data_IF_125112906866
#
_entry.id   IF_125112906866
#
_cell.length_a   1.000
_cell.length_b   1.000
_cell.length_c   1.000
_cell.angle_alpha   90.00
_cell.angle_beta   90.00
_cell.angle_gamma   90.00
#
_symmetry.space_group_name_H-M   'P 1'
#
loop_
_entity.id
_entity.type
_entity.pdbx_description
1 polymer ?
#
# COMPACT_ATOMS: atom_id res chain seq x y z
N UNK A 1 -10.34 7.17 -15.59
CA UNK A 1 -9.16 6.41 -15.75
C UNK A 1 -8.52 5.80 -16.74
N UNK A 2 -7.52 7.17 -17.76
CA UNK A 2 -7.28 7.21 -18.98
C UNK A 2 -5.85 6.42 -18.67
N UNK A 3 -5.77 5.35 -19.89
CA UNK A 3 -4.49 4.75 -19.71
C UNK A 3 -3.65 5.53 -20.79
N UNK A 4 -2.53 5.77 -20.88
CA UNK A 4 -1.71 6.84 -21.37
C UNK A 4 -0.38 6.09 -21.89
N UNK A 5 -0.04 6.06 -23.07
CA UNK A 5 1.19 6.15 -23.51
C UNK A 5 2.39 7.32 -24.07
N UNK A 6 3.55 7.17 -23.67
CA UNK A 6 4.14 8.24 -24.57
C UNK A 6 4.03 8.24 -25.88
N UNK A 7 3.68 10.06 -26.49
CA UNK A 7 3.68 9.80 -27.64
C UNK A 7 4.52 10.72 -28.58
N UNK A 8 4.80 10.63 -30.14
CA UNK A 8 5.83 10.81 -30.68
C UNK A 8 6.44 12.26 -30.04
N UNK A 9 7.30 13.20 -31.21
CA UNK A 9 7.81 14.49 -30.53
C UNK A 9 6.41 15.96 -31.14
N UNK A 10 5.89 16.42 -30.03
CA UNK A 10 5.19 17.62 -29.81
C UNK A 10 3.54 16.88 -29.16
N UNK A 11 3.75 15.57 -28.74
CA UNK A 11 2.54 15.12 -28.26
C UNK A 11 2.38 15.01 -26.66
N UNK A 12 3.00 16.43 -25.84
CA UNK A 12 3.25 16.54 -24.89
C UNK A 12 2.47 15.56 -23.56
N UNK A 13 0.93 15.59 -23.76
CA UNK A 13 0.05 15.09 -23.10
C UNK A 13 0.11 13.12 -23.55
N UNK A 14 0.97 12.84 -24.25
CA UNK A 14 0.94 11.26 -24.87
C UNK A 14 -0.08 11.14 -25.78
N UNK A 15 -0.33 9.55 -26.05
CA UNK A 15 -1.45 9.21 -26.79
C UNK A 15 -2.87 7.89 -25.44
N UNK A 16 -3.96 8.35 -25.88
CA UNK A 16 -4.81 7.53 -25.15
C UNK A 16 -5.78 7.13 -25.52
N UNK A 17 -5.17 5.43 -25.86
CA UNK A 17 -6.27 4.59 -26.72
C UNK A 17 -7.10 4.00 -26.31
N UNK A 18 -7.19 4.09 -24.46
CA UNK A 18 -8.62 4.11 -24.16
C UNK A 18 -8.32 4.38 -22.78
N UNK A 19 -10.01 4.64 -22.25
CA UNK A 19 -10.31 5.43 -20.88
C UNK A 19 -11.64 4.34 -20.26
N UNK A 20 -11.51 4.45 -19.16
CA UNK A 20 -11.96 3.43 -18.11
C UNK A 20 -13.05 4.51 -16.88
N UNK A 21 -14.46 4.94 -17.16
CA UNK A 21 -15.21 5.79 -15.84
C UNK A 21 -14.70 5.18 -14.63
N UNK A 22 -14.53 5.61 -13.63
CA UNK A 22 -13.81 5.71 -12.15
C UNK A 22 -14.44 6.86 -11.67
N UNK A 23 -15.12 6.94 -10.51
CA UNK A 23 -15.36 7.49 -9.58
C UNK A 23 -14.17 7.43 -8.22
N UNK A 24 -13.49 8.41 -8.09
CA UNK A 24 -12.54 8.07 -7.06
C UNK A 24 -12.58 9.29 -6.01
N UNK A 25 -12.84 8.69 -4.82
CA UNK A 25 -13.01 9.52 -3.53
C UNK A 25 -11.84 9.23 -2.61
N UNK A 26 -11.10 10.38 -2.58
CA UNK A 26 -9.38 10.61 -1.76
C UNK A 26 -9.37 11.33 -0.44
N UNK A 27 -9.02 11.00 0.67
CA UNK A 27 -9.03 11.39 1.88
C UNK A 27 -7.19 11.19 2.50
N UNK A 28 -6.77 12.08 3.62
CA UNK A 28 -6.16 12.06 4.13
C UNK A 28 -6.23 10.76 5.08
N UNK A 29 -4.89 9.71 5.19
CA UNK A 29 -4.73 8.68 6.09
C UNK A 29 -4.86 9.06 7.32
N UNK A 30 -4.41 10.26 7.75
CA UNK A 30 -4.27 10.96 8.74
C UNK A 30 -5.44 10.96 9.36
N UNK A 31 -6.71 12.16 8.58
CA UNK A 31 -8.12 12.43 8.60
C UNK A 31 -8.61 11.10 9.18
N UNK A 32 -8.44 9.59 8.38
CA UNK A 32 -9.33 8.62 8.67
C UNK A 32 -8.74 8.18 10.08
N UNK A 33 -7.56 8.34 10.02
CA UNK A 33 -7.21 7.68 11.23
C UNK A 33 -7.76 8.19 12.86
N UNK A 34 -7.41 9.65 12.48
CA UNK A 34 -7.89 10.74 13.89
C UNK A 34 -9.41 10.31 14.22
N UNK A 35 -10.28 10.49 13.38
CA UNK A 35 -11.50 10.39 13.24
C UNK A 35 -12.04 8.99 13.83
N UNK A 36 -10.93 7.96 13.37
CA UNK A 36 -11.40 6.85 14.11
C UNK A 36 -11.03 6.43 15.24
N UNK A 37 -9.60 7.19 15.64
CA UNK A 37 -9.11 6.96 17.16
C UNK A 37 -10.03 7.94 18.19
N UNK A 38 -10.83 8.63 17.79
CA UNK A 38 -11.12 9.61 18.51
C UNK A 38 -12.88 9.15 19.06
N UNK A 39 -13.38 7.66 18.32
CA UNK A 39 -13.98 7.22 18.89
C UNK A 39 -13.55 5.72 19.48
N UNK A 40 -12.61 5.79 19.93
CA UNK A 40 -12.14 4.88 20.81
C UNK A 40 -12.00 5.53 22.16
N UNK A 41 -12.72 4.70 23.51
CA UNK A 41 -12.31 5.32 24.87
C UNK A 41 -10.74 5.17 24.96
N UNK A 42 -9.59 6.16 25.67
CA UNK A 42 -8.73 6.25 25.76
C UNK A 42 -8.08 5.27 26.66
N UNK A 43 -9.02 4.48 27.60
CA UNK A 43 -8.98 3.47 28.68
C UNK A 43 -8.56 1.85 27.61
N UNK A 44 -9.13 1.89 26.58
CA UNK A 44 -8.65 0.99 25.57
C UNK A 44 -7.94 0.97 24.34
N UNK A 45 -7.30 2.09 24.54
CA UNK A 45 -6.01 2.62 23.82
C UNK A 45 -4.82 2.88 24.27
N UNK A 46 -3.85 1.61 24.84
CA UNK A 46 -2.87 1.69 25.42
C UNK A 46 -1.67 1.64 24.23
N UNK A 47 -0.64 3.00 24.26
CA UNK A 47 0.19 3.32 23.98
C UNK A 47 1.83 2.83 24.25
N UNK A 48 2.69 2.65 23.37
CA UNK A 48 3.89 1.80 24.14
C UNK A 48 4.27 0.92 24.84
N UNK A 49 3.08 -0.15 24.32
CA UNK A 49 3.00 -1.47 25.00
C UNK A 49 2.75 -2.21 23.80
N UNK A 50 4.36 -2.29 23.29
CA UNK A 50 4.68 -3.51 22.17
C UNK A 50 4.18 -5.11 22.77
N UNK A 51 3.66 -5.63 21.50
CA UNK A 51 3.51 -7.39 22.09
C UNK A 51 4.89 -8.21 21.23
N UNK A 52 5.44 -8.14 22.28
CA UNK A 52 6.47 -9.61 22.06
C UNK A 52 6.12 -10.74 22.15
N UNK A 53 5.40 -11.50 22.34
CA UNK A 53 5.31 -12.96 22.51
C UNK A 53 3.27 -13.48 23.08
N UNK A 54 2.92 -14.33 21.91
CA UNK A 54 1.57 -14.79 22.47
C UNK A 54 1.39 -16.21 22.98
N UNK A 55 0.44 -16.98 23.69
CA UNK A 55 0.66 -18.29 23.87
C UNK A 55 -0.91 -18.45 24.45
N UNK A 56 -1.71 -19.65 24.22
CA UNK A 56 -2.44 -20.35 25.20
C UNK A 56 -2.13 -20.29 26.57
N UNK A 57 -3.16 -20.24 27.53
CA UNK A 57 -3.00 -20.34 29.06
C UNK A 57 -3.81 -21.69 28.80
N UNK A 58 -5.15 -21.46 28.37
CA UNK A 58 -5.82 -22.29 28.24
C UNK A 58 -6.95 -22.73 27.26
N UNK A 59 -7.22 -23.72 26.88
CA UNK A 59 -8.13 -24.01 25.46
C UNK A 59 -9.42 -22.50 25.09
N UNK A 60 -9.82 -21.52 25.81
CA UNK A 60 -10.10 -20.58 25.98
C UNK A 60 -9.34 -18.89 25.98
N UNK A 61 -8.27 -19.14 26.77
CA UNK A 61 -7.11 -17.76 27.03
C UNK A 61 -6.22 -17.73 26.17
N UNK A 62 -5.53 -16.28 25.80
CA UNK A 62 -4.57 -16.33 25.36
C UNK A 62 -4.02 -15.57 26.35
N UNK A 63 -2.45 -15.55 26.87
CA UNK A 63 -1.54 -15.07 27.52
C UNK A 63 -0.64 -14.15 26.20
N UNK A 64 -1.02 -12.67 26.49
CA UNK A 64 0.47 -11.80 25.43
C UNK A 64 1.06 -11.10 27.04
N UNK A 65 2.84 -11.48 25.84
CA UNK A 65 3.47 -10.66 26.75
C UNK A 65 4.09 -9.41 26.51
N UNK A 66 4.28 -8.69 26.67
CA UNK A 66 4.67 -7.20 26.04
C UNK A 66 6.23 -7.05 26.41
N UNK A 67 6.69 -5.99 25.37
CA UNK A 67 8.19 -5.82 25.44
C UNK A 67 8.97 -5.78 27.04
N UNK A 68 7.70 -4.75 28.15
CA UNK A 68 8.57 -4.23 29.16
C UNK A 68 8.03 -5.89 30.60
N UNK A 69 7.88 -6.91 30.09
CA UNK A 69 7.52 -8.22 30.81
C UNK A 69 6.09 -8.45 31.15
N UNK A 70 5.28 -7.71 31.35
CA UNK A 70 4.03 -7.04 31.29
C UNK A 70 3.28 -8.26 30.81
N UNK A 71 2.04 -8.99 31.51
CA UNK A 71 1.09 -10.31 30.91
C UNK A 71 0.06 -9.64 30.91
N UNK A 72 -1.04 -9.40 29.96
CA UNK A 72 -2.01 -9.29 29.94
C UNK A 72 -3.00 -10.78 29.48
N UNK A 73 -4.19 -11.24 29.35
CA UNK A 73 -5.19 -12.27 29.38
C UNK A 73 -6.29 -11.78 28.88
N UNK A 74 -6.56 -12.69 27.89
CA UNK A 74 -7.53 -12.15 26.54
C UNK A 74 -8.22 -13.80 26.31
N UNK A 75 -9.59 -13.65 26.26
CA UNK A 75 -10.35 -14.50 25.39
C UNK A 75 -10.63 -14.41 23.96
N UNK A 76 -9.97 -13.16 23.07
CA UNK A 76 -9.73 -13.25 21.94
C UNK A 76 -8.69 -12.28 21.76
N UNK A 77 -7.72 -12.91 20.63
CA UNK A 77 -6.51 -11.31 19.97
C UNK A 77 -6.61 -11.66 18.78
N UNK A 78 -6.95 -10.33 18.32
CA UNK A 78 -6.59 -10.00 16.83
C UNK A 78 -5.18 -8.73 16.45
N UNK A 79 -4.29 -9.58 16.05
CA UNK A 79 -2.78 -8.98 15.60
C UNK A 79 -3.18 -7.87 14.00
N UNK A 80 -3.54 -6.60 14.55
CA UNK A 80 -3.47 -5.56 13.20
C UNK A 80 -2.68 -4.88 13.28
N UNK A 81 -1.19 -5.56 13.07
CA UNK A 81 -0.46 -4.88 13.19
C UNK A 81 0.59 -5.32 12.18
N UNK A 82 -0.35 -4.56 11.08
CA UNK A 82 0.31 -4.63 9.68
C UNK A 82 1.63 -5.58 9.02
N UNK A 83 2.21 -5.18 7.76
CA UNK A 83 2.50 -5.76 6.85
C UNK A 83 3.74 -6.79 7.77
N UNK A 84 4.08 -6.05 8.90
CA UNK A 84 5.32 -6.58 9.48
C UNK A 84 5.10 -7.18 10.94
N UNK A 85 3.58 -7.68 10.33
CA UNK A 85 3.14 -8.26 11.56
C UNK A 85 4.03 -9.25 12.85
N UNK A 86 3.97 -9.06 14.08
CA UNK A 86 4.65 -10.05 14.82
C UNK A 86 3.80 -11.24 15.06
N UNK A 87 2.37 -10.49 14.99
CA UNK A 87 0.95 -11.99 15.28
C UNK A 87 1.43 -13.34 13.77
N UNK A 88 1.50 -12.63 12.78
CA UNK A 88 2.11 -13.15 11.90
C UNK A 88 3.24 -14.14 11.95
N UNK A 89 4.30 -13.80 12.34
CA UNK A 89 5.22 -14.33 12.43
C UNK A 89 5.16 -15.14 13.85
N UNK A 90 4.50 -14.90 14.66
CA UNK A 90 3.84 -16.09 15.82
C UNK A 90 2.93 -17.21 15.43
N UNK A 91 1.92 -16.38 14.58
CA UNK A 91 1.31 -17.59 14.15
C UNK A 91 1.57 -18.77 13.08
N UNK A 92 2.36 -18.23 12.04
CA UNK A 92 3.11 -18.77 10.91
C UNK A 92 4.31 -18.39 10.47
N UNK A 93 5.30 -19.27 11.31
CA UNK A 93 6.54 -18.05 10.66
C UNK A 93 7.28 -18.92 9.66
N UNK A 94 6.75 -20.08 8.81
CA UNK A 94 6.55 -19.92 7.43
C UNK A 94 6.12 -19.08 6.59
N UNK A 95 5.23 -17.86 6.88
CA UNK A 95 4.49 -17.44 6.11
C UNK A 95 5.04 -15.80 5.46
N UNK A 96 6.31 -15.74 5.40
CA UNK A 96 7.37 -14.82 5.51
C UNK A 96 6.86 -13.57 4.06
N UNK A 97 7.62 -12.10 4.26
CA UNK A 97 7.02 -11.79 3.60
C UNK A 97 8.15 -11.90 2.09
N UNK A 98 7.28 -12.05 0.89
CA UNK A 98 8.11 -12.09 -0.16
C UNK A 98 8.18 -10.77 -1.12
N UNK A 99 9.41 -10.25 -1.48
CA UNK A 99 9.75 -8.87 -2.47
C UNK A 99 8.93 -9.40 -3.88
N UNK A 100 8.80 -8.71 -4.46
CA UNK A 100 7.92 -8.53 -5.78
C UNK A 100 8.94 -8.05 -6.29
N UNK A 101 10.05 -7.86 -6.44
CA UNK A 101 10.95 -7.32 -7.53
C UNK A 101 10.65 -5.77 -8.23
N UNK A 102 9.96 -5.15 -7.49
CA UNK A 102 10.26 -3.81 -7.56
C UNK A 102 9.81 -3.09 -6.66
N UNK A 103 10.08 -2.04 -6.85
CA UNK A 103 9.55 -0.51 -5.46
C UNK A 103 8.35 0.28 -6.08
N UNK A 104 7.61 0.76 -5.19
CA UNK A 104 6.77 2.28 -5.41
C UNK A 104 7.98 3.37 -4.83
N UNK A 105 7.94 4.37 -6.25
CA UNK A 105 8.45 5.43 -6.03
C UNK A 105 7.32 6.55 -5.83
N UNK A 106 6.93 7.50 -4.82
CA UNK A 106 6.19 8.23 -4.42
C UNK A 106 6.59 9.56 -4.56
N UNK A 107 5.50 10.52 -5.01
CA UNK A 107 5.80 12.15 -4.13
C UNK A 107 4.37 12.87 -3.98
N UNK A 108 4.52 13.88 -3.89
CA UNK A 108 3.68 14.75 -3.75
C UNK A 108 3.86 16.05 -4.37
N UNK A 109 3.01 16.76 -5.45
CA UNK A 109 3.52 18.07 -5.72
C UNK A 109 1.94 18.72 -6.00
N UNK A 110 2.67 20.35 -4.78
CA UNK A 110 1.00 21.30 -4.90
C UNK A 110 0.29 21.55 -6.23
N UNK A 111 -0.79 21.67 -6.25
CA UNK A 111 -1.23 21.64 -7.35
C UNK A 111 -1.29 23.35 -8.37
N UNK A 112 -0.66 24.40 -7.33
CA UNK A 112 -0.26 25.54 -7.48
C UNK A 112 1.31 25.30 -8.45
N UNK A 113 1.93 24.23 -8.23
CA UNK A 113 3.13 24.28 -9.05
C UNK A 113 3.51 23.51 -10.18
N UNK A 114 2.09 23.09 -10.49
CA UNK A 114 1.83 22.36 -12.15
C UNK A 114 1.49 23.38 -12.88
N UNK A 115 2.09 23.86 -13.82
CA UNK A 115 1.97 25.41 -14.65
C UNK A 115 0.40 24.86 -15.88
N UNK A 116 -0.14 23.79 -15.81
CA UNK A 116 -1.71 23.65 -16.39
C UNK A 116 -2.23 22.41 -15.49
N UNK A 117 -3.01 22.52 -14.38
CA UNK A 117 -4.06 21.11 -14.02
C UNK A 117 -4.79 20.95 -14.73
N UNK A 118 -5.36 21.49 -15.96
CA UNK A 118 -6.72 20.65 -16.60
C UNK A 118 -6.35 19.80 -17.28
N UNK A 119 -5.52 18.71 -17.72
CA UNK A 119 -5.48 17.56 -18.42
C UNK A 119 -5.99 17.05 -17.08
N UNK A 120 -5.15 16.69 -16.05
CA UNK A 120 -5.32 16.17 -14.41
C UNK A 120 -6.44 16.33 -14.13
N UNK A 121 -6.94 17.55 -13.96
CA UNK A 121 -8.52 17.49 -13.95
C UNK A 121 -8.88 16.20 -12.73
N UNK A 122 -9.91 15.76 -12.89
CA UNK A 122 -10.51 14.57 -11.79
C UNK A 122 -9.95 13.06 -12.71
N UNK A 123 -9.63 13.12 -13.23
CA UNK A 123 -8.54 11.91 -14.24
C UNK A 123 -7.41 10.90 -13.18
N UNK A 124 -7.54 10.15 -13.52
CA UNK A 124 -6.40 9.17 -12.84
C UNK A 124 -5.95 8.15 -14.30
N UNK A 125 -4.58 9.22 -14.69
CA UNK A 125 -3.94 8.43 -15.42
C UNK A 125 -3.22 7.33 -15.20
N UNK A 126 -3.20 6.25 -15.80
CA UNK A 126 -1.80 5.04 -15.84
C UNK A 126 -1.58 5.05 -16.90
N UNK A 127 0.21 5.74 -16.64
CA UNK A 127 1.10 5.75 -17.94
C UNK A 127 1.82 4.67 -17.76
N UNK A 128 1.92 4.15 -19.13
CA UNK A 128 2.78 2.30 -19.41
C UNK A 128 4.31 3.35 -19.58
N UNK A 129 5.29 2.64 -18.79
CA UNK A 129 6.79 3.10 -19.52
C UNK A 129 7.45 2.74 -20.80
N UNK A 130 7.47 3.36 -21.65
CA UNK A 130 7.87 3.15 -22.86
C UNK A 130 8.79 2.41 -23.43
N UNK A 131 10.29 2.56 -22.60
CA UNK A 131 11.61 1.83 -22.90
C UNK A 131 11.79 0.57 -22.16
N UNK A 132 10.79 1.09 -20.75
CA UNK A 132 11.34 0.44 -19.64
C UNK A 132 10.21 -0.75 -18.82
N UNK A 133 10.29 -1.31 -18.37
CA UNK A 133 8.76 -2.14 -17.56
C UNK A 133 8.80 -1.07 -16.64
N UNK A 134 7.02 -0.81 -16.36
CA UNK A 134 7.00 0.29 -15.29
C UNK A 134 5.47 0.99 -15.24
N UNK A 135 5.07 1.43 -14.50
CA UNK A 135 3.77 2.21 -14.40
C UNK A 135 3.85 3.20 -13.73
N UNK A 136 2.96 4.18 -14.12
CA UNK A 136 2.85 5.51 -13.39
C UNK A 136 1.34 6.26 -13.10
N UNK A 137 1.19 6.05 -11.85
CA UNK A 137 -0.42 6.50 -11.47
C UNK A 137 -0.34 7.78 -10.94
N UNK A 138 -1.39 8.83 -11.54
CA UNK A 138 -1.33 10.59 -10.79
C UNK A 138 -2.83 10.72 -10.83
N UNK A 139 -2.84 11.69 -9.42
CA UNK A 139 -4.32 12.11 -9.04
C UNK A 139 -4.01 13.14 -8.03
N UNK A 140 -5.44 14.24 -7.93
CA UNK A 140 -5.30 14.62 -6.39
C UNK A 140 -6.20 14.28 -5.86
N UNK A 141 -5.41 14.17 -4.65
CA UNK A 141 -5.68 14.29 -3.10
C UNK A 141 -6.05 15.86 -2.54
N UNK A 142 -6.77 15.61 -1.51
CA UNK A 142 -7.28 16.91 -0.92
C UNK A 142 -5.48 17.69 0.28
N UNK A 143 -5.69 18.87 0.20
CA UNK A 143 -4.44 19.54 0.92
C UNK A 143 -4.59 19.13 2.15
N UNK A 144 -3.42 19.85 2.98
CA UNK A 144 -3.70 19.73 4.64
C UNK A 144 -4.59 19.90 5.24
N UNK A 145 -5.58 20.82 5.14
CA UNK A 145 -6.53 20.86 5.59
C UNK A 145 -7.69 20.73 4.84
N UNK A 146 -7.93 19.19 4.12
CA UNK A 146 -8.78 18.40 3.59
C UNK A 146 -9.39 19.16 2.40
N UNK A 147 -8.83 20.51 1.92
CA UNK A 147 -9.54 21.19 0.74
C UNK A 147 -9.43 20.60 -0.29
N UNK A 148 -10.54 20.59 -1.49
CA UNK A 148 -10.58 19.67 -2.49
C UNK A 148 -10.88 20.96 -3.82
N UNK A 149 -10.77 22.00 -3.43
CA UNK A 149 -10.28 23.15 -4.43
C UNK A 149 -9.26 23.03 -5.45
N UNK A 150 -9.99 23.51 -6.49
CA UNK A 150 -8.62 23.87 -7.53
C UNK A 150 -7.44 24.71 -7.21
N UNK A 151 -6.31 24.31 -7.31
CA UNK A 151 -5.07 25.45 -6.81
C UNK A 151 -4.89 24.89 -5.28
N UNK A 152 -5.78 24.73 -4.93
CA UNK A 152 -5.22 24.02 -3.05
C UNK A 152 -5.02 22.42 -3.01
N UNK A 153 -5.27 21.67 -4.17
CA UNK A 153 -5.34 20.00 -4.21
C UNK A 153 -3.98 20.07 -3.97
N UNK A 154 -3.61 18.71 -3.83
CA UNK A 154 -1.96 18.38 -4.00
C UNK A 154 -1.84 16.73 -5.19
N UNK A 155 -1.29 16.91 -6.03
CA UNK A 155 -1.03 15.60 -7.07
C UNK A 155 -0.23 14.48 -6.33
N UNK A 156 -0.96 13.58 -6.01
CA UNK A 156 -0.06 12.51 -5.39
C UNK A 156 -0.11 11.30 -6.79
N UNK A 157 1.57 11.25 -6.83
CA UNK A 157 2.16 10.54 -8.00
C UNK A 157 2.46 8.74 -7.17
N UNK A 158 2.73 8.18 -8.22
CA UNK A 158 3.31 6.64 -7.64
C UNK A 158 3.70 5.64 -9.21
N UNK A 159 4.93 5.66 -9.12
CA UNK A 159 5.26 5.58 -9.87
C UNK A 159 6.12 4.01 -9.95
N UNK A 160 5.77 2.28 -10.36
CA UNK A 160 6.18 0.90 -9.65
C UNK A 160 7.54 1.22 -11.14
N UNK A 161 8.43 0.83 -10.36
CA UNK A 161 9.52 0.64 -10.87
C UNK A 161 10.58 -0.44 -10.67
N UNK A 162 10.94 -1.37 -11.37
CA UNK A 162 12.09 -2.65 -11.63
C UNK A 162 12.85 -2.28 -10.18
N UNK A 163 13.47 -3.53 -9.12
CA UNK A 163 14.43 -3.07 -8.53
C UNK A 163 15.30 -4.13 -8.54
N UNK A 164 16.30 -4.94 -8.82
CA UNK A 164 16.23 -6.09 -8.59
C UNK A 164 16.97 -6.42 -7.07
N UNK A 165 16.64 -7.68 -6.67
CA UNK A 165 16.65 -8.16 -5.00
C UNK A 165 18.57 -8.00 -4.60
N UNK A 166 19.32 -8.29 -6.01
CA UNK A 166 20.88 -7.94 -5.39
C UNK A 166 21.29 -6.21 -5.49
N UNK A 167 20.50 -5.24 -5.76
CA UNK A 167 20.41 -3.91 -6.01
C UNK A 167 20.21 -3.56 -4.50
N UNK A 168 18.72 -4.01 -3.83
CA UNK A 168 18.20 -3.51 -2.46
C UNK A 168 19.61 -3.00 -1.71
N UNK A 169 20.74 -3.93 -1.20
CA UNK A 169 21.30 -3.61 -0.30
C UNK A 169 22.11 -2.30 -0.79
N UNK A 170 22.30 -1.68 -1.53
CA UNK A 170 22.89 -0.52 -2.24
C UNK A 170 21.32 0.33 -2.40
N UNK A 171 20.94 0.39 -3.00
CA UNK A 171 19.61 1.10 -3.08
C UNK A 171 19.09 1.89 -2.27
N UNK A 172 19.25 1.35 -0.80
CA UNK A 172 18.06 1.13 0.70
C UNK A 172 19.11 2.05 1.39
N UNK A 173 20.24 2.46 0.85
CA UNK A 173 20.91 3.18 1.82
C UNK A 173 20.55 4.65 1.79
N UNK A 174 19.87 5.79 2.49
CA UNK A 174 20.01 7.13 2.57
C UNK A 174 21.10 7.90 2.39
N UNK A 175 20.72 9.35 1.99
CA UNK A 175 21.66 10.13 1.86
C UNK A 175 22.50 10.46 2.83
N UNK A 176 22.06 10.00 4.10
CA UNK A 176 23.06 10.08 5.29
C UNK A 176 24.03 8.68 5.53
N UNK A 177 23.89 7.90 4.77
CA UNK A 177 24.49 6.34 4.60
C UNK A 177 24.11 5.50 5.66
N UNK A 178 23.03 5.69 6.12
CA UNK A 178 21.99 4.71 6.92
C UNK A 178 21.30 3.78 6.16
N UNK A 179 21.03 2.47 6.36
CA UNK A 179 20.48 1.69 6.08
C UNK A 179 19.09 1.73 5.77
N UNK A 180 18.42 1.17 5.21
CA UNK A 180 17.01 1.26 5.59
C UNK A 180 15.97 0.13 5.16
N UNK A 181 15.23 -0.09 6.06
CA UNK A 181 14.47 -1.16 5.44
C UNK A 181 13.10 -1.12 5.53
N UNK A 182 12.70 -1.25 3.63
CA UNK A 182 11.54 -1.83 3.35
C UNK A 182 11.26 -0.20 2.79
N UNK A 183 11.24 1.01 3.42
CA UNK A 183 10.91 1.96 2.48
C UNK A 183 12.36 3.30 2.87
N UNK A 184 12.02 3.86 2.07
CA UNK A 184 12.97 5.40 2.37
C UNK A 184 12.26 6.59 2.23
N UNK A 185 11.92 7.18 3.50
CA UNK A 185 11.34 8.37 3.76
C UNK A 185 11.18 9.71 3.53
N UNK A 186 10.72 10.61 3.02
CA UNK A 186 10.45 11.88 2.11
C UNK A 186 11.69 12.91 2.67
N UNK A 187 12.69 13.07 1.72
CA UNK A 187 13.69 13.97 1.98
C UNK A 187 14.90 13.11 2.28
N UNK A 188 14.64 11.54 2.20
CA UNK A 188 15.99 11.22 2.90
C UNK A 188 16.43 9.85 1.37
N UNK A 189 15.84 10.37 0.55
CA UNK A 189 16.44 9.86 -0.58
C UNK A 189 18.09 10.50 -1.60
N UNK A 190 18.86 9.33 -2.03
CA UNK A 190 19.60 10.49 -2.35
C UNK A 190 19.78 10.93 -3.85
N UNK A 191 20.82 12.15 -3.46
CA UNK A 191 20.58 13.00 -5.15
C UNK A 191 20.19 12.32 -5.86
N UNK A 192 21.59 11.27 -6.05
CA UNK A 192 21.89 10.42 -7.54
C UNK A 192 20.62 10.01 -7.77
N UNK A 193 20.31 9.01 -7.20
CA UNK A 193 18.90 8.74 -7.36
C UNK A 193 17.64 9.11 -7.67
N UNK A 194 17.17 10.63 -6.92
CA UNK A 194 16.40 11.46 -7.65
C UNK A 194 16.84 11.83 -9.32
N UNK A 195 18.12 12.01 -9.39
CA UNK A 195 18.35 12.24 -10.92
C UNK A 195 18.11 11.35 -11.62
N UNK A 196 18.45 9.58 -10.96
CA UNK A 196 18.40 8.59 -12.05
C UNK A 196 16.66 8.42 -11.98
N UNK A 197 15.84 8.84 -11.11
CA UNK A 197 14.21 8.78 -11.52
C UNK A 197 14.03 9.45 -12.49
N UNK A 198 14.33 11.33 -12.29
CA UNK A 198 14.17 12.35 -13.03
C UNK A 198 14.64 12.03 -14.48
N UNK A 199 15.83 11.59 -14.97
CA UNK A 199 15.96 10.71 -16.35
C UNK A 199 15.05 9.65 -16.67
N UNK A 200 14.65 8.88 -15.92
CA UNK A 200 14.01 7.16 -16.40
C UNK A 200 12.36 8.06 -16.72
N UNK A 201 11.53 8.68 -16.04
CA UNK A 201 10.85 9.59 -16.06
C UNK A 201 10.72 10.36 -17.87
N UNK A 202 11.56 11.17 -17.82
CA UNK A 202 11.80 12.46 -18.83
C UNK A 202 11.75 10.88 -20.53
N UNK A 203 12.33 10.12 -20.32
CA UNK A 203 12.47 8.90 -21.39
C UNK A 203 11.10 7.97 -21.44
N UNK A 204 10.62 7.49 -20.45
CA UNK A 204 9.22 6.72 -20.52
C UNK A 204 8.19 7.68 -20.55
N UNK A 205 8.05 8.56 -20.41
CA UNK A 205 6.68 9.33 -19.84
C UNK A 205 6.31 10.78 -21.11
N UNK A 206 4.99 10.94 -21.41
CA UNK A 206 4.87 12.06 -21.72
C UNK A 206 5.32 13.42 -20.67
N UNK A 207 5.74 14.44 -21.92
CA UNK A 207 6.02 15.58 -21.22
C UNK A 207 5.60 16.37 -19.56
N UNK A 208 4.29 16.52 -20.09
CA UNK A 208 3.30 17.13 -19.56
C UNK A 208 3.11 16.16 -17.70
N UNK A 209 3.37 14.86 -17.58
CA UNK A 209 3.90 14.02 -16.67
C UNK A 209 5.15 13.92 -15.96
N UNK A 210 5.71 14.39 -16.75
CA UNK A 210 7.21 13.71 -16.27
C UNK A 210 8.03 15.22 -15.94
N UNK A 211 7.61 16.18 -16.38
CA UNK A 211 7.52 17.62 -15.69
C UNK A 211 6.63 17.75 -14.03
N UNK A 212 6.00 16.90 -13.76
CA UNK A 212 5.14 17.27 -12.59
C UNK A 212 6.35 16.10 -11.78
N UNK A 213 6.61 15.04 -12.31
CA UNK A 213 7.32 13.98 -11.48
C UNK A 213 8.91 15.11 -11.18
N UNK A 214 9.58 15.69 -12.20
CA UNK A 214 10.84 16.49 -12.70
C UNK A 214 11.02 17.51 -11.34
N UNK A 215 9.64 18.20 -10.99
CA UNK A 215 9.42 19.17 -10.11
C UNK A 215 9.24 18.71 -8.89
N UNK A 216 9.31 17.77 -8.69
CA UNK A 216 9.09 17.19 -7.30
C UNK A 216 9.80 17.00 -5.96
N UNK A 217 9.79 17.58 -5.33
CA UNK A 217 11.15 17.27 -4.17
C UNK A 217 10.81 16.43 -3.24
N UNK A 218 11.25 15.79 -2.54
CA UNK A 218 11.08 15.20 -1.08
C UNK A 218 10.44 13.35 -1.43
N UNK A 219 11.19 12.99 -2.49
CA UNK A 219 10.26 12.02 -2.91
C UNK A 219 10.85 10.96 -2.21
N UNK A 220 9.89 9.88 -2.08
CA UNK A 220 9.79 8.46 -1.15
C UNK A 220 10.10 7.25 -1.86
N UNK A 221 10.25 6.44 -1.39
CA UNK A 221 10.12 4.75 -1.64
C UNK A 221 9.91 4.12 -0.94
N UNK A 222 9.08 3.10 -1.35
CA UNK A 222 8.30 1.62 -0.80
C UNK A 222 9.25 0.19 -1.34
N UNK A 223 9.34 -0.80 -0.71
CA UNK A 223 9.97 -1.83 -1.34
C UNK A 223 8.66 -2.62 -0.91
N UNK A 224 7.42 -3.38 -2.06
CA UNK A 224 6.68 -3.96 -2.35
C UNK A 224 6.58 -5.65 -2.30
N UNK A 225 6.22 -5.93 -0.91
CA UNK A 225 5.97 -7.44 -0.70
C UNK A 225 4.56 -8.04 -0.76
N UNK A 226 4.45 -9.22 -0.72
CA UNK A 226 3.54 -9.71 -0.66
C UNK A 226 3.36 -10.86 0.38
N UNK A 227 2.34 -11.36 1.11
CA UNK A 227 2.18 -12.85 2.08
C UNK A 227 1.39 -13.78 1.71
N UNK A 228 0.93 -14.47 1.48
CA UNK A 228 0.16 -15.94 1.56
C UNK A 228 -0.23 -16.37 2.75
N UNK A 229 -1.18 -16.28 3.37
CA UNK A 229 -0.91 -17.27 5.08
C UNK A 229 -1.62 -18.80 4.87
N UNK A 230 -1.51 -19.77 5.40
CA UNK A 230 -2.51 -20.89 5.47
C UNK A 230 -3.58 -20.61 6.14
N UNK A 231 -3.40 -19.81 6.85
CA UNK A 231 -5.03 -19.57 7.74
C UNK A 231 -4.87 -18.36 8.33
N UNK A 232 -5.86 -17.59 8.76
CA UNK A 232 -6.53 -15.92 8.95
C UNK A 232 -6.34 -15.93 10.96
N UNK A 233 -6.55 -17.16 11.31
CA UNK A 233 -6.14 -18.02 12.81
C UNK A 233 -5.31 -19.24 13.21
N UNK A 234 -4.80 -19.09 14.62
CA UNK A 234 -4.74 -19.98 15.10
C UNK A 234 -4.98 -20.11 16.44
N UNK A 235 -6.10 -21.07 17.37
CA UNK A 235 -6.48 -21.06 18.18
C UNK A 235 -7.23 -20.09 18.30
N UNK A 236 -7.48 -18.88 19.61
CA UNK A 236 -7.60 -17.59 19.98
C UNK A 236 -7.44 -16.31 19.42
N UNK A 237 -6.17 -16.60 18.44
CA UNK A 237 -5.52 -15.50 17.79
C UNK A 237 -5.58 -15.16 16.07
N UNK A 238 -6.05 -14.26 15.74
CA UNK A 238 -6.54 -14.05 14.49
C UNK A 238 -5.73 -13.13 13.88
N UNK A 239 -5.25 -12.68 12.80
CA UNK A 239 -4.59 -11.68 11.58
C UNK A 239 -5.55 -11.15 11.13
N UNK A 240 -5.61 -9.40 11.30
CA UNK A 240 -6.38 -8.74 10.23
C UNK A 240 -5.90 -7.67 9.69
N UNK A 241 -6.21 -7.21 8.61
CA UNK A 241 -5.34 -6.33 7.50
C UNK A 241 -4.40 -7.10 6.92
N UNK A 242 -3.40 -5.67 7.13
CA UNK A 242 -2.16 -6.17 6.68
C UNK A 242 -1.25 -7.22 7.23
N UNK A 243 -1.89 -7.56 8.53
CA UNK A 243 -1.04 -8.35 9.24
C UNK A 243 -1.47 -9.96 8.27
N UNK A 244 -2.61 -10.17 8.02
CA UNK A 244 -2.70 -11.35 7.06
C UNK A 244 -2.42 -11.63 5.75
N UNK A 245 -3.00 -11.39 5.02
CA UNK A 245 -2.26 -11.52 3.63
C UNK A 245 -1.64 -10.26 3.08
N UNK A 246 -0.72 -9.84 3.16
CA UNK A 246 -0.16 -8.42 1.88
C UNK A 246 -0.01 -8.43 1.10
N UNK A 247 -0.90 -7.69 0.12
CA UNK A 247 -1.26 -7.50 -1.20
C UNK A 247 -0.57 -6.17 -1.91
N UNK A 248 -0.46 -6.38 -3.76
CA UNK A 248 0.03 -5.57 -4.33
C UNK A 248 -0.96 -4.11 -4.16
N UNK A 249 -0.40 -2.85 -3.90
CA UNK A 249 -1.30 -1.88 -3.76
C UNK A 249 -2.29 -1.68 -5.12
N UNK A 250 -1.97 -2.34 -6.25
CA UNK A 250 -2.73 -2.32 -7.35
C UNK A 250 -4.24 -2.16 -6.71
N UNK A 251 -4.50 -3.22 -6.32
CA UNK A 251 -5.84 -3.19 -5.98
C UNK A 251 -6.84 -2.17 -5.02
N UNK A 252 -5.97 -1.35 -4.90
CA UNK A 252 -6.67 -0.61 -3.48
C UNK A 252 -7.39 -0.59 -2.14
N UNK A 253 -7.23 -1.93 -1.84
CA UNK A 253 -7.80 -2.63 -1.48
C UNK A 253 -7.83 -2.38 0.16
N UNK A 254 -6.56 -2.05 0.63
CA UNK A 254 -6.20 -1.81 2.36
C UNK A 254 -6.71 -1.73 3.58
N UNK A 255 -7.15 -0.95 3.20
CA UNK A 255 -8.49 -0.11 4.16
C UNK A 255 -9.39 -1.05 4.29
N UNK A 256 -10.36 -1.51 3.20
CA UNK A 256 -11.61 -2.23 3.11
C UNK A 256 -11.14 -3.41 3.63
N UNK A 257 -10.21 -4.10 3.27
CA UNK A 257 -9.68 -5.15 3.77
C UNK A 257 -9.70 -5.67 5.68
N UNK A 258 -9.15 -4.62 6.27
CA UNK A 258 -9.56 -4.69 7.77
C UNK A 258 -10.54 -4.01 8.15
N UNK A 259 -11.15 -3.34 7.65
CA UNK A 259 -12.57 -2.84 8.10
C UNK A 259 -13.97 -4.25 7.59
N UNK A 260 -13.09 -4.83 6.51
CA UNK A 260 -14.03 -6.47 6.46
C UNK A 260 -14.00 -7.42 7.01
N UNK A 261 -12.36 -8.05 7.50
CA UNK A 261 -11.80 -8.83 8.54
C UNK A 261 -12.80 -8.75 9.69
N UNK A 262 -13.12 -7.51 10.08
CA UNK A 262 -12.93 -6.97 11.39
C UNK A 262 -15.01 -6.93 11.64
N UNK A 263 -16.11 -6.77 10.54
CA UNK A 263 -17.07 -6.73 10.12
C UNK A 263 -17.95 -8.14 10.46
N UNK A 264 -16.91 -8.80 9.42
CA UNK A 264 -17.25 -10.25 9.17
C UNK A 264 -16.96 -11.32 10.18
N UNK A 265 -15.47 -10.77 11.04
CA UNK A 265 -15.56 -11.81 11.99
C UNK A 265 -16.94 -11.47 12.91
N UNK A 266 -17.16 -10.09 13.15
CA UNK A 266 -18.36 -9.69 14.16
C UNK A 266 -19.53 -10.80 13.69
N UNK A 267 -19.66 -10.70 12.62
CA UNK A 267 -21.01 -11.39 12.17
C UNK A 267 -20.92 -12.93 11.85
N UNK A 268 -19.94 -13.33 12.17
CA UNK A 268 -19.83 -15.31 12.39
C UNK A 268 -19.69 -15.14 14.09
N UNK A 269 -19.03 -14.66 14.81
CA UNK A 269 -19.20 -14.28 15.89
C UNK A 269 -20.52 -14.43 17.07
N UNK A 270 -21.95 -13.66 16.09
CA UNK A 270 -22.57 -13.62 16.59
C UNK A 270 -23.84 -14.42 16.17
N UNK A 271 -23.66 -15.22 15.08
CA UNK A 271 -24.02 -16.17 14.47
C UNK A 271 -23.48 -17.66 14.98
N UNK A 272 -22.50 -17.85 15.21
CA UNK A 272 -22.50 -19.35 15.89
C UNK A 272 -22.24 -19.87 17.62
N UNK A 273 -22.85 -20.58 18.01
CA UNK A 273 -22.71 -21.22 19.36
C UNK A 273 -21.22 -20.70 19.88
N UNK A 274 -20.02 -20.92 19.39
CA UNK A 274 -18.83 -20.67 19.53
C UNK A 274 -17.69 -20.12 19.07
N UNK A 275 -17.36 -19.18 19.68
CA UNK A 275 -15.40 -18.82 19.37
C UNK A 275 -15.10 -19.68 18.51
N UNK A 276 -14.56 -20.78 18.56
CA UNK A 276 -13.89 -21.43 18.10
C UNK A 276 -14.55 -22.01 16.76
N UNK A 277 -16.42 -22.45 16.39
CA UNK A 277 -16.73 -22.39 14.92
C UNK A 277 -16.78 -20.93 13.68
N UNK A 278 -17.15 -20.06 14.76
CA UNK A 278 -17.17 -18.65 14.23
C UNK A 278 -15.54 -18.67 13.58
N UNK A 279 -14.51 -18.41 13.99
CA UNK A 279 -13.57 -18.53 13.63
C UNK A 279 -13.27 -19.43 12.14
N UNK A 280 -13.27 -20.48 12.44
CA UNK A 280 -13.22 -21.69 11.43
C UNK A 280 -13.88 -21.48 10.41
N UNK A 281 -15.12 -20.88 10.25
CA UNK A 281 -16.04 -19.98 8.92
C UNK A 281 -15.26 -18.56 8.53
N UNK A 282 -15.20 -18.03 9.83
CA UNK A 282 -14.56 -16.27 9.39
C UNK A 282 -13.45 -16.57 8.04
N UNK A 283 -12.16 -17.92 8.61
CA UNK A 283 -11.20 -18.02 8.24
C UNK A 283 -10.93 -18.68 6.92
N UNK A 284 -11.96 -19.58 6.49
CA UNK A 284 -11.95 -20.08 5.26
C UNK A 284 -12.26 -19.01 4.52
N UNK A 285 -13.52 -18.02 4.60
CA UNK A 285 -13.96 -16.83 3.77
C UNK A 285 -12.71 -15.78 3.61
N UNK A 286 -11.90 -15.48 4.62
CA UNK A 286 -10.59 -14.68 4.64
C UNK A 286 -9.95 -15.47 3.60
N UNK A 287 -9.43 -16.40 3.68
CA UNK A 287 -8.44 -17.34 3.06
C UNK A 287 -9.00 -17.11 1.36
N UNK A 288 -10.23 -17.25 0.97
CA UNK A 288 -10.99 -17.23 -0.21
C UNK A 288 -11.16 -15.80 -0.91
N UNK A 289 -11.30 -14.96 -0.12
CA UNK A 289 -11.30 -12.98 -0.26
C UNK A 289 -9.55 -13.11 -0.77
N UNK A 290 -8.49 -13.12 0.15
CA UNK A 290 -7.21 -12.78 0.33
C UNK A 290 -6.43 -13.22 -0.80
N UNK A 291 -6.40 -14.90 -1.17
CA UNK A 291 -6.44 -15.65 -2.87
C UNK A 291 -6.34 -15.11 -3.44
N UNK A 292 -8.02 -14.58 -3.70
CA UNK A 292 -8.70 -13.74 -4.76
C UNK A 292 -7.57 -12.21 -5.40
N UNK A 293 -7.81 -11.69 -4.22
CA UNK A 293 -6.99 -10.43 -3.97
C UNK A 293 -5.39 -10.27 -4.76
N UNK A 294 -4.81 -11.22 -3.96
CA UNK A 294 -3.44 -11.98 -4.29
C UNK A 294 -3.27 -12.24 -6.18
N UNK A 295 -4.38 -12.91 -6.72
CA UNK A 295 -4.29 -13.17 -7.48
C UNK A 295 -4.62 -12.25 -8.85
N UNK A 296 -5.70 -11.61 -8.10
CA UNK A 296 -5.49 -9.87 -9.14
C UNK A 296 -4.68 -9.13 -9.23
N UNK A 297 -4.03 -9.31 -8.11
CA UNK A 297 -2.57 -8.20 -7.84
C UNK A 297 -1.76 -8.63 -9.00
N UNK A 298 -1.20 -10.34 -8.65
CA UNK A 298 -0.03 -10.55 -9.56
C UNK A 298 -0.42 -10.16 -10.84
N UNK A 299 -2.22 -10.83 -11.31
CA UNK A 299 -2.08 -10.33 -13.08
C UNK A 299 -2.39 -8.54 -13.42
N UNK A 300 -2.64 -7.76 -12.14
CA UNK A 300 -2.13 -6.67 -12.79
C UNK A 300 -0.77 -6.25 -12.53
N UNK A 301 -0.11 -6.53 -11.73
CA UNK A 301 1.31 -6.41 -11.65
C UNK A 301 2.23 -7.38 -13.39
N UNK A 302 1.63 -7.90 -13.64
CA UNK A 302 1.95 -8.55 -14.85
C UNK A 302 1.63 -7.54 -16.03
N UNK A 303 0.29 -7.04 -15.67
CA UNK A 303 -0.12 -6.56 -17.12
C UNK A 303 0.44 -4.97 -17.15
N UNK A 304 0.90 -4.15 -16.00
CA UNK A 304 1.05 -2.85 -16.01
C UNK A 304 2.67 -2.76 -15.64
N UNK A 305 3.44 -3.48 -15.20
CA UNK A 305 4.99 -3.35 -15.01
C UNK A 305 5.75 -4.05 -15.78
N UNK A 306 5.25 -5.60 -15.99
CA UNK A 306 5.80 -6.53 -16.85
C UNK A 306 5.71 -6.96 -18.25
N UNK A 307 4.82 -6.35 -18.44
CA UNK A 307 3.73 -7.15 -19.67
C UNK A 307 2.69 -5.94 -20.51
N UNK A 308 3.02 -4.54 -20.07
CA UNK A 308 1.98 -3.59 -20.21
C UNK A 308 1.76 -4.03 -22.07
N UNK A 309 0.60 -3.00 -22.32
CA UNK A 309 0.37 -3.33 -23.45
C UNK A 309 0.88 -1.56 -24.14
N UNK A 310 1.49 -1.34 -25.17
CA UNK A 310 2.17 -0.59 -25.80
C UNK A 310 0.84 0.44 -26.14
N UNK A 311 0.33 1.19 -25.13
CA UNK A 311 -0.45 2.37 -25.07
C UNK A 311 0.11 3.67 -26.15
N UNK A 312 1.52 3.73 -26.89
CA UNK A 312 2.15 4.73 -27.66
C UNK A 312 1.72 4.59 -29.19
N UNK A 313 1.13 3.35 -29.73
CA UNK A 313 0.79 2.65 -31.02
C UNK A 313 -0.50 2.11 -31.26
N UNK A 314 -0.95 1.77 -29.80
CA UNK A 314 -2.82 1.21 -29.66
C UNK A 314 -3.64 2.30 -30.11
#
# INVERSE_FOLDING_TARGET
MPFVGKGGEGESHGHVPWSLPLDLQTFHWSALWENLRERVPDISYHQGQAVQSARMKDDNTVILELEDGVEGVFDLVLFADGYRSTGRRLLFPDAALQYRGYMLWRGLLPESEITDSTPLGASVPRLSHQQEPGNTVMYFIPDENGSTEKGSRVCNWASYIPLLEEDIPQFMIDRNGHPREGAIPPGQMRIEEEERLKRLVIENLPEYYSDIIAKTRNTFVQLIYTADIPSYYRDRMCLIGDAGAVIQPFTGSGVFKGYNNVRSLIDELRNCDTVSYALKRWDAMQLRIGRRLLALGEQMERAFIWQPLDFSSA
#
